data_IF_613338942263
#
_entry.id   IF_613338942263
#
_cell.length_a   1.000
_cell.length_b   1.000
_cell.length_c   1.000
_cell.angle_alpha   90.00
_cell.angle_beta   90.00
_cell.angle_gamma   90.00
#
_symmetry.space_group_name_H-M   'P 1'
#
loop_
_entity.id
_entity.type
_entity.pdbx_description
1 polymer ?
#
# COMPACT_ATOMS: atom_id res chain seq x y z
N UNK A 1 14.66 7.11 5.87
CA UNK A 1 14.97 6.83 4.69
C UNK A 1 14.78 5.16 4.65
N UNK A 2 14.10 4.69 3.39
CA UNK A 2 14.40 2.90 3.18
C UNK A 2 15.27 2.51 2.89
N UNK A 3 16.05 1.26 4.35
CA UNK A 3 17.84 1.00 3.51
C UNK A 3 17.55 0.32 2.32
N UNK A 4 17.69 0.48 1.47
CA UNK A 4 17.99 -0.48 0.00
C UNK A 4 18.73 -1.58 -0.33
N UNK A 5 19.65 -1.34 0.74
CA UNK A 5 20.89 -2.39 1.36
C UNK A 5 20.22 -3.26 1.74
N UNK A 6 19.51 -3.41 2.57
CA UNK A 6 18.60 -4.19 3.98
C UNK A 6 18.42 -5.70 3.18
N UNK A 7 18.06 -6.80 3.45
CA UNK A 7 18.21 -8.01 2.95
C UNK A 7 16.29 -8.04 2.62
N UNK A 8 15.82 -7.38 3.52
CA UNK A 8 14.15 -7.64 3.41
C UNK A 8 14.17 -6.37 1.89
N UNK A 9 14.42 -5.18 2.01
CA UNK A 9 14.17 -4.85 1.02
C UNK A 9 14.94 -5.14 -0.78
N UNK A 10 15.53 -6.07 -0.67
CA UNK A 10 16.43 -6.83 -1.54
C UNK A 10 15.34 -7.75 -2.23
N UNK A 11 14.28 -8.91 -1.00
CA UNK A 11 13.39 -9.80 -1.14
C UNK A 11 12.11 -9.22 -1.98
N UNK A 12 11.97 -8.33 -1.38
CA UNK A 12 10.90 -7.11 -2.03
C UNK A 12 10.83 -7.07 -3.53
N UNK A 13 12.45 -5.87 -3.85
CA UNK A 13 12.57 -5.90 -4.98
C UNK A 13 12.90 -6.74 -5.99
N UNK A 14 13.18 -8.29 -5.88
CA UNK A 14 12.68 -8.94 -6.12
C UNK A 14 11.43 -9.50 -7.07
N UNK A 15 11.05 -9.41 -5.68
CA UNK A 15 9.39 -9.52 -6.01
C UNK A 15 8.75 -8.71 -6.64
N UNK A 16 8.90 -7.42 -6.51
CA UNK A 16 8.28 -6.64 -7.14
C UNK A 16 8.90 -6.19 -8.48
N UNK A 17 9.90 -6.64 -9.25
CA UNK A 17 10.13 -7.42 -10.21
C UNK A 17 10.13 -8.61 -11.37
N UNK A 18 9.81 -9.65 -9.78
CA UNK A 18 9.11 -10.69 -10.03
C UNK A 18 10.52 -11.45 -10.82
N UNK A 19 11.35 -11.57 -9.97
CA UNK A 19 12.90 -12.21 -10.31
C UNK A 19 12.14 -13.78 -9.85
N UNK A 20 12.59 -14.38 -10.59
CA UNK A 20 12.58 -16.29 -10.46
C UNK A 20 13.90 -16.44 -10.28
N UNK A 21 14.80 -17.66 -9.45
CA UNK A 21 15.91 -18.24 -10.06
C UNK A 21 16.20 -18.90 -11.07
N UNK A 22 14.92 -18.83 -12.34
CA UNK A 22 14.53 -19.05 -13.49
C UNK A 22 14.37 -18.09 -14.38
N UNK A 23 14.68 -16.95 -13.97
CA UNK A 23 14.96 -15.24 -14.51
C UNK A 23 13.21 -14.63 -14.35
N UNK A 24 12.87 -13.72 -15.24
CA UNK A 24 12.04 -12.64 -14.85
C UNK A 24 11.13 -13.21 -15.27
N UNK A 25 9.61 -13.40 -14.69
CA UNK A 25 8.47 -13.84 -14.68
C UNK A 25 7.30 -12.67 -14.91
N UNK A 26 6.66 -11.91 -15.39
CA UNK A 26 5.70 -11.40 -15.83
C UNK A 26 4.14 -11.92 -14.73
N UNK A 27 3.88 -13.01 -14.64
CA UNK A 27 2.99 -13.25 -13.58
C UNK A 27 2.63 -13.31 -12.44
N UNK A 28 4.13 -13.45 -12.19
CA UNK A 28 4.78 -13.64 -10.39
C UNK A 28 4.54 -12.02 -10.24
N UNK A 29 5.13 -11.00 -11.13
CA UNK A 29 5.07 -9.46 -10.35
C UNK A 29 4.06 -8.88 -10.95
N UNK A 30 2.57 -9.41 -11.81
CA UNK A 30 1.84 -9.01 -11.72
C UNK A 30 1.33 -9.54 -10.24
N UNK A 31 0.95 -10.56 -10.17
CA UNK A 31 0.59 -11.11 -9.27
C UNK A 31 0.80 -10.74 -7.85
N UNK A 32 2.22 -10.55 -7.71
CA UNK A 32 2.71 -9.61 -6.28
C UNK A 32 1.78 -7.94 -6.32
N UNK A 33 2.09 -7.51 -7.52
CA UNK A 33 1.43 -6.00 -7.46
C UNK A 33 0.31 -5.93 -7.23
N UNK A 34 -0.40 -7.01 -7.66
CA UNK A 34 -1.94 -7.02 -7.83
C UNK A 34 -2.17 -6.73 -6.01
N UNK A 35 -1.20 -7.63 -5.20
CA UNK A 35 -1.73 -8.04 -3.65
C UNK A 35 -1.37 -6.76 -2.96
N UNK A 36 -0.42 -6.19 -3.50
CA UNK A 36 0.70 -5.11 -2.60
C UNK A 36 -0.32 -3.74 -2.74
N UNK A 37 -1.55 -3.61 -3.73
CA UNK A 37 -2.32 -2.68 -3.96
C UNK A 37 -3.57 -3.05 -3.03
N UNK A 38 -3.72 -4.01 -3.56
CA UNK A 38 -4.93 -4.36 -2.64
C UNK A 38 -4.38 -3.94 -1.13
N UNK A 39 -3.75 -4.55 -0.46
CA UNK A 39 -2.99 -4.34 0.87
C UNK A 39 -2.71 -3.02 1.51
N UNK A 40 -2.10 -2.11 0.26
CA UNK A 40 -2.36 -0.39 0.65
C UNK A 40 -3.25 -0.26 0.41
N UNK A 41 -4.42 -0.57 0.15
CA UNK A 41 -5.82 0.04 -0.10
C UNK A 41 -6.45 -0.21 1.06
N UNK A 42 -6.50 -1.71 1.85
CA UNK A 42 -6.65 -2.08 2.80
C UNK A 42 -6.34 -1.06 4.19
N UNK A 43 -4.70 -0.99 3.98
CA UNK A 43 -4.46 0.16 4.99
C UNK A 43 -4.67 1.80 4.81
N UNK A 44 -5.46 1.63 3.84
CA UNK A 44 -5.85 3.30 3.25
C UNK A 44 -4.39 4.18 3.25
N UNK A 45 -3.37 3.45 2.39
CA UNK A 45 -1.88 4.00 1.37
C UNK A 45 -2.24 4.45 0.53
N UNK A 46 -2.04 5.12 -0.09
CA UNK A 46 -2.03 5.05 -1.70
C UNK A 46 -0.89 4.18 -2.40
N UNK A 47 -1.01 3.35 -3.40
CA UNK A 47 -0.56 2.20 -3.89
C UNK A 47 0.84 3.15 -4.73
N UNK A 48 2.30 3.15 -4.25
CA UNK A 48 3.30 3.64 -4.58
C UNK A 48 4.19 1.95 -4.29
N UNK A 49 5.10 1.80 -5.15
CA UNK A 49 6.35 1.00 -4.61
C UNK A 49 6.96 1.36 -3.00
N UNK A 50 6.79 2.90 -2.62
CA UNK A 50 7.39 2.71 -1.40
C UNK A 50 6.55 2.27 0.23
N UNK A 51 5.31 2.79 -0.36
CA UNK A 51 3.94 2.63 0.51
C UNK A 51 3.83 0.57 0.39
N UNK A 52 3.72 -0.04 -0.38
CA UNK A 52 3.75 -1.13 -0.54
C UNK A 52 5.20 -2.14 -0.30
N UNK A 53 6.50 -1.52 0.19
CA UNK A 53 7.57 -2.03 1.00
C UNK A 53 6.74 -1.87 2.22
N UNK A 54 6.68 -1.00 2.70
CA UNK A 54 5.91 -0.32 4.05
C UNK A 54 5.23 -1.51 4.11
N UNK A 55 4.16 -1.74 3.84
CA UNK A 55 3.04 -2.69 4.10
C UNK A 55 4.01 -3.97 3.87
N UNK A 56 4.19 -4.54 2.93
CA UNK A 56 4.99 -6.07 3.09
C UNK A 56 6.45 -5.67 4.14
N UNK A 57 6.91 -5.29 4.61
CA UNK A 57 7.57 -4.80 5.90
C UNK A 57 7.22 -4.80 7.01
N UNK A 58 5.50 -4.67 7.34
CA UNK A 58 4.90 -4.58 8.28
C UNK A 58 5.52 -3.47 8.95
N UNK A 59 6.05 -2.40 8.23
CA UNK A 59 6.49 -0.88 9.20
C UNK A 59 4.76 -0.40 8.91
N UNK A 60 4.22 -0.44 8.09
CA UNK A 60 2.92 0.31 7.79
C UNK A 60 2.16 0.42 9.34
N UNK A 61 1.84 -0.99 9.91
CA UNK A 61 1.30 -0.44 11.23
C UNK A 61 2.22 0.37 12.39
N UNK A 62 3.27 0.41 11.89
CA UNK A 62 4.35 1.46 13.18
C UNK A 62 4.07 3.18 13.47
N UNK A 63 3.05 3.05 12.21
CA UNK A 63 2.45 4.58 12.27
C UNK A 63 1.13 4.54 13.19
N UNK A 64 1.70 5.24 14.59
CA UNK A 64 1.02 5.85 15.85
C UNK A 64 -0.15 5.46 15.65
N UNK A 65 -1.22 5.28 17.00
CA UNK A 65 -2.74 5.51 16.94
C UNK A 65 -2.86 6.79 16.55
N UNK A 66 -2.13 7.99 16.93
CA UNK A 66 -2.46 9.32 16.22
C UNK A 66 -2.22 10.04 14.88
N UNK A 67 -1.38 8.21 14.05
CA UNK A 67 -1.23 9.23 12.40
C UNK A 67 -2.54 9.22 11.98
N UNK A 68 -2.39 10.93 11.55
CA UNK A 68 -3.47 11.11 10.43
C UNK A 68 -2.95 10.86 8.83
N UNK A 69 -4.05 10.14 7.99
CA UNK A 69 -3.77 9.63 7.20
C UNK A 69 -3.50 11.19 5.92
N UNK A 70 -3.10 11.74 5.39
CA UNK A 70 -2.78 12.74 4.76
C UNK A 70 -3.25 12.28 3.07
N UNK A 71 -4.52 12.51 2.93
CA UNK A 71 -5.41 12.34 1.83
C UNK A 71 -6.64 11.93 2.28
N UNK A 72 -7.39 12.71 3.07
CA UNK A 72 -8.87 12.74 3.77
C UNK A 72 -9.42 13.69 2.50
N UNK A 73 -9.92 13.10 1.22
CA UNK A 73 -11.30 13.57 -0.03
C UNK A 73 -12.35 13.01 1.53
N UNK A 74 -12.74 13.56 2.00
CA UNK A 74 -14.10 13.11 2.88
C UNK A 74 -15.07 13.91 2.35
N UNK A 75 -15.54 13.30 1.08
CA UNK A 75 -16.73 13.81 0.46
C UNK A 75 -17.77 13.11 1.29
N UNK A 76 -18.20 14.28 2.13
CA UNK A 76 -19.67 14.28 3.09
C UNK A 76 -20.84 14.64 1.68
N UNK A 77 -21.67 13.50 1.34
CA UNK A 77 -22.72 13.85 0.75
C UNK A 77 -23.59 14.53 1.89
N UNK A 78 -24.33 15.66 1.41
CA UNK A 78 -25.34 16.77 2.34
C UNK A 78 -26.31 15.27 2.63
N UNK A 79 -26.96 15.26 4.06
CA UNK A 79 -27.72 14.80 4.61
C UNK A 79 -29.37 14.99 3.21
N UNK A 80 -29.89 13.52 3.17
CA UNK A 80 -31.15 13.81 1.79
C UNK A 80 -31.87 14.98 2.39
N UNK A 81 -32.30 15.69 1.29
CA UNK A 81 -33.36 16.12 1.68
C UNK A 81 -34.32 16.43 3.07
N UNK A 82 -34.74 15.33 2.86
CA UNK A 82 -35.93 14.54 3.74
C UNK A 82 -35.43 14.85 4.98
N UNK A 83 -34.17 14.55 5.39
CA UNK A 83 -33.47 14.44 6.81
C UNK A 83 -32.95 16.57 7.62
N UNK A 84 -33.42 16.32 6.89
CA UNK A 84 -32.73 18.02 7.28
C UNK A 84 -34.24 18.56 8.14
N UNK A 85 -33.99 18.37 9.74
CA UNK A 85 -34.56 19.31 10.40
C UNK A 85 -34.27 20.42 10.27
N UNK A 86 -35.74 21.53 10.30
CA UNK A 86 -35.92 22.52 10.09
C UNK A 86 -36.16 22.95 11.32
#
# INVERSE_FOLDING_TARGET
MIDESSEQYKIFDNLWEGKTPKGLNINKKNSFRSRMKNSCHQEGLEYSKINSYLVYSGLSKKLDEDTIIKNDIKITSPPRRHLRKF
#
